data_IF_399665010271
#
_entry.id   IF_399665010271
#
_cell.length_a   1.000
_cell.length_b   1.000
_cell.length_c   1.000
_cell.angle_alpha   90.00
_cell.angle_beta   90.00
_cell.angle_gamma   90.00
#
_symmetry.space_group_name_H-M   'P 1'
#
loop_
_entity.id
_entity.type
_entity.pdbx_description
1 polymer ?
#
# COMPACT_ATOMS: atom_id res chain seq x y z
N UNK A 1 30.08 0.34 -52.97
CA UNK A 1 29.10 0.30 -52.12
C UNK A 1 27.69 1.47 -52.28
N UNK A 2 26.80 1.79 -53.22
CA UNK A 2 26.41 3.48 -52.56
C UNK A 2 25.47 3.13 -51.73
N UNK A 3 25.47 4.00 -50.29
CA UNK A 3 24.67 4.47 -49.40
C UNK A 3 23.51 4.72 -49.85
N UNK A 4 21.97 3.99 -50.09
CA UNK A 4 21.12 3.72 -51.03
C UNK A 4 20.20 5.10 -49.58
N UNK A 5 19.10 5.75 -50.09
CA UNK A 5 18.56 7.02 -48.70
C UNK A 5 17.78 5.46 -47.92
N UNK A 6 17.46 4.50 -48.66
CA UNK A 6 16.60 3.27 -47.71
C UNK A 6 17.59 2.73 -46.54
N UNK A 7 18.98 2.81 -46.96
CA UNK A 7 19.80 2.10 -45.97
C UNK A 7 20.22 3.01 -44.98
N UNK A 8 19.87 4.49 -45.31
CA UNK A 8 20.11 5.80 -44.18
C UNK A 8 19.13 5.68 -42.95
N UNK A 9 17.82 5.00 -43.68
CA UNK A 9 16.67 4.77 -42.78
C UNK A 9 16.59 4.02 -41.91
N UNK A 10 16.92 2.65 -42.85
CA UNK A 10 16.76 1.60 -41.98
C UNK A 10 18.02 1.51 -40.61
N UNK A 11 19.29 2.32 -40.69
CA UNK A 11 20.18 2.96 -39.59
C UNK A 11 19.30 3.73 -38.56
N UNK A 12 18.65 4.33 -38.86
CA UNK A 12 18.20 5.71 -38.00
C UNK A 12 17.23 4.45 -37.24
N UNK A 13 16.16 3.58 -37.72
CA UNK A 13 15.07 3.23 -37.40
C UNK A 13 15.95 1.85 -36.51
N UNK A 14 16.70 1.32 -36.68
CA UNK A 14 17.71 0.20 -36.03
C UNK A 14 18.33 1.19 -34.26
N UNK A 15 18.55 2.53 -34.28
CA UNK A 15 19.33 3.31 -33.65
C UNK A 15 18.28 3.23 -32.90
N UNK A 16 17.04 3.93 -33.01
CA UNK A 16 15.95 4.75 -32.22
C UNK A 16 15.26 3.56 -31.44
N UNK A 17 15.06 2.38 -32.17
CA UNK A 17 14.80 0.57 -31.44
C UNK A 17 15.60 0.78 -30.42
N UNK A 18 17.05 1.02 -30.50
CA UNK A 18 18.26 0.31 -29.32
C UNK A 18 17.81 1.36 -28.35
N UNK A 19 17.64 2.69 -28.49
CA UNK A 19 17.65 3.58 -27.67
C UNK A 19 16.06 3.09 -26.82
N UNK A 20 15.40 2.69 -27.13
CA UNK A 20 13.89 2.63 -26.28
C UNK A 20 14.13 0.91 -25.65
N UNK A 21 14.57 0.21 -26.38
CA UNK A 21 15.53 -1.07 -25.58
C UNK A 21 15.94 -0.34 -24.16
N UNK A 22 17.15 0.29 -24.47
CA UNK A 22 17.46 1.11 -23.49
C UNK A 22 17.01 1.72 -21.97
N UNK A 23 15.49 2.63 -22.80
CA UNK A 23 14.93 3.64 -21.82
C UNK A 23 13.92 2.30 -21.23
N UNK A 24 13.27 1.56 -21.60
CA UNK A 24 12.76 0.69 -21.04
C UNK A 24 13.28 -0.10 -20.10
N UNK A 25 14.54 -0.70 -20.29
CA UNK A 25 15.24 -1.65 -19.38
C UNK A 25 15.69 -0.54 -18.20
N UNK A 26 16.10 0.87 -18.45
CA UNK A 26 16.28 1.70 -17.09
C UNK A 26 15.55 1.93 -16.37
N UNK A 27 14.27 2.02 -17.28
CA UNK A 27 12.74 2.29 -16.54
C UNK A 27 12.80 1.05 -15.33
N UNK A 28 12.78 0.17 -16.12
CA UNK A 28 12.63 -1.61 -15.04
C UNK A 28 13.95 -1.50 -13.82
N UNK A 29 14.66 -1.03 -14.10
CA UNK A 29 16.11 -1.08 -13.22
C UNK A 29 15.49 -0.35 -11.99
N UNK A 30 15.05 1.24 -12.21
CA UNK A 30 14.57 1.66 -11.44
C UNK A 30 13.39 1.81 -10.56
N UNK A 31 12.56 1.34 -11.35
CA UNK A 31 11.21 0.43 -10.57
C UNK A 31 11.62 -0.74 -9.77
N UNK A 32 12.87 -1.16 -9.94
CA UNK A 32 13.29 -2.22 -8.78
C UNK A 32 13.75 -2.10 -7.03
N UNK A 33 14.24 -0.32 -7.29
CA UNK A 33 14.86 0.31 -6.60
C UNK A 33 14.41 -0.52 -4.94
N UNK A 34 14.62 -0.84 -4.38
CA UNK A 34 14.31 -0.99 -2.57
C UNK A 34 13.40 0.65 -2.14
N UNK A 35 11.84 0.50 -1.94
CA UNK A 35 11.31 1.98 -1.42
C UNK A 35 12.37 1.74 -0.45
N UNK A 36 12.48 3.23 0.48
CA UNK A 36 13.14 3.42 1.77
C UNK A 36 12.41 2.71 2.44
N UNK A 37 12.96 1.66 3.48
CA UNK A 37 12.01 1.48 4.91
C UNK A 37 11.50 2.33 5.55
N UNK A 38 9.90 2.34 5.22
CA UNK A 38 9.05 3.16 5.94
C UNK A 38 9.53 3.57 7.11
N UNK A 39 9.73 5.30 7.65
CA UNK A 39 10.37 5.39 9.04
C UNK A 39 9.53 4.63 9.92
N UNK A 40 9.95 4.65 11.13
CA UNK A 40 9.43 4.29 12.69
C UNK A 40 8.15 4.65 12.40
N UNK A 41 7.70 5.78 12.04
CA UNK A 41 6.42 7.42 12.45
C UNK A 41 5.88 6.23 12.58
N UNK A 42 5.05 6.23 13.97
CA UNK A 42 2.98 5.38 14.21
C UNK A 42 2.57 6.32 13.52
N UNK A 43 1.68 5.45 13.12
CA UNK A 43 0.53 6.05 11.92
C UNK A 43 -0.25 6.71 12.71
N UNK A 44 -0.99 7.94 11.91
CA UNK A 44 -1.94 8.96 12.57
C UNK A 44 -3.36 8.41 12.89
N UNK A 45 -3.93 8.41 13.63
CA UNK A 45 -5.09 8.21 14.00
C UNK A 45 -6.27 8.53 13.07
N UNK A 46 -7.08 7.61 12.58
CA UNK A 46 -7.85 7.17 11.39
C UNK A 46 -8.73 8.23 11.46
N UNK A 47 -9.78 8.83 12.07
CA UNK A 47 -10.79 9.64 12.63
C UNK A 47 -10.26 10.67 12.18
N UNK A 48 -11.32 11.01 11.20
CA UNK A 48 -11.56 12.88 10.20
C UNK A 48 -11.21 13.59 11.64
N UNK A 49 -10.36 14.32 11.30
CA UNK A 49 -9.71 15.77 11.95
C UNK A 49 -8.75 15.60 13.05
N UNK A 50 -8.53 14.17 13.55
CA UNK A 50 -7.43 14.21 14.49
C UNK A 50 -5.80 13.64 14.01
N UNK A 51 -5.06 14.01 14.17
CA UNK A 51 -3.67 14.08 13.65
C UNK A 51 -2.99 13.48 15.17
N UNK A 52 -3.47 13.06 16.13
CA UNK A 52 -3.09 12.59 16.98
C UNK A 52 -2.14 11.18 16.64
N UNK A 53 -0.82 10.74 17.00
CA UNK A 53 -0.40 9.73 17.03
C UNK A 53 -1.51 8.02 17.09
N UNK A 54 -1.30 7.01 16.44
CA UNK A 54 -2.53 6.06 16.83
C UNK A 54 -1.87 4.98 17.72
N UNK A 55 -2.17 4.62 19.12
CA UNK A 55 -1.53 3.81 20.07
C UNK A 55 -2.22 2.27 19.84
N UNK A 56 -3.20 1.99 19.05
CA UNK A 56 -3.87 0.78 19.08
C UNK A 56 -4.02 0.85 17.43
N UNK A 57 -4.37 -0.85 17.44
CA UNK A 57 -4.51 -0.87 15.44
C UNK A 57 -5.94 -1.72 16.24
N UNK A 58 -6.95 -1.15 15.79
CA UNK A 58 -8.29 -2.22 16.39
C UNK A 58 -8.55 -2.79 14.26
N UNK A 59 -9.37 -4.31 14.67
CA UNK A 59 -9.18 -5.21 13.30
C UNK A 59 -11.01 -5.18 13.99
N UNK A 60 -11.72 -5.85 13.31
CA UNK A 60 -12.95 -6.87 13.02
C UNK A 60 -12.67 -7.54 11.87
N UNK A 61 -12.93 -8.30 12.11
CA UNK A 61 -13.35 -10.06 11.15
C UNK A 61 -14.91 -9.75 11.01
N UNK A 62 -15.31 -10.07 9.95
CA UNK A 62 -16.81 -10.20 9.50
C UNK A 62 -16.84 -10.74 8.09
N UNK A 63 -17.82 -11.03 7.83
CA UNK A 63 -18.63 -12.10 6.69
C UNK A 63 -19.07 -11.07 6.02
N UNK A 64 -18.75 -10.62 4.45
CA UNK A 64 -19.20 -9.37 3.62
C UNK A 64 -20.53 -9.39 3.08
N UNK A 65 -21.46 -8.80 3.22
CA UNK A 65 -22.70 -8.78 2.60
C UNK A 65 -22.80 -9.37 0.79
N UNK A 66 -21.89 -9.36 0.35
CA UNK A 66 -21.80 -9.60 -1.17
C UNK A 66 -21.49 -11.26 -1.05
N UNK A 67 -21.83 -12.00 0.00
CA UNK A 67 -21.11 -13.60 -0.10
C UNK A 67 -19.48 -13.76 -0.68
N UNK A 68 -18.61 -13.05 -0.91
CA UNK A 68 -17.41 -13.58 -1.32
C UNK A 68 -16.21 -13.79 -0.19
N UNK A 69 -17.24 -13.51 1.31
CA UNK A 69 -16.29 -14.09 2.00
C UNK A 69 -16.12 -13.24 3.23
N UNK A 70 -15.06 -14.23 4.33
CA UNK A 70 -14.79 -13.28 5.47
C UNK A 70 -13.71 -11.99 5.15
N UNK A 71 -14.37 -10.47 5.35
CA UNK A 71 -13.29 -9.59 5.23
C UNK A 71 -12.99 -9.58 6.37
N UNK A 72 -11.30 -8.08 6.63
CA UNK A 72 -10.52 -7.82 7.88
C UNK A 72 -11.16 -6.03 7.40
N UNK A 73 -11.70 -5.18 8.47
CA UNK A 73 -11.45 -4.15 8.43
C UNK A 73 -10.58 -3.55 9.48
N UNK A 74 -9.47 -2.54 9.09
CA UNK A 74 -8.37 -2.71 10.25
C UNK A 74 -8.50 -0.58 10.46
N UNK A 75 -8.11 -0.61 11.24
CA UNK A 75 -8.22 1.00 11.66
C UNK A 75 -6.70 1.54 12.64
N UNK A 76 -6.21 2.38 12.56
CA UNK A 76 -4.77 2.50 13.31
C UNK A 76 -6.09 4.03 14.31
N UNK A 77 -6.02 3.70 15.59
CA UNK A 77 -6.29 5.20 16.48
C UNK A 77 -5.78 5.36 17.47
N UNK A 78 -5.96 6.62 18.03
CA UNK A 78 -5.35 7.22 19.74
C UNK A 78 -6.23 6.89 20.31
N UNK A 79 -5.84 6.36 21.85
CA UNK A 79 -6.34 5.96 22.91
C UNK A 79 -7.72 6.26 23.19
N UNK A 80 -7.94 7.63 22.96
CA UNK A 80 -9.01 8.71 23.03
C UNK A 80 -10.37 7.88 22.52
N UNK A 81 -10.19 7.60 20.56
CA UNK A 81 -11.31 6.99 19.61
C UNK A 81 -10.99 5.32 19.90
N UNK A 82 -10.13 4.66 20.08
CA UNK A 82 -10.52 3.74 20.70
C UNK A 82 -11.11 3.06 21.44
N UNK A 83 -10.97 4.35 22.94
CA UNK A 83 -11.98 3.64 23.89
C UNK A 83 -13.22 3.72 23.53
N UNK A 84 -13.62 4.42 22.32
CA UNK A 84 -15.08 4.80 21.95
C UNK A 84 -15.34 3.76 21.05
N UNK A 85 -14.58 3.18 20.23
CA UNK A 85 -14.86 2.09 19.19
C UNK A 85 -15.56 0.92 20.19
N UNK A 86 -16.21 0.11 19.02
CA UNK A 86 -17.05 -0.96 18.90
C UNK A 86 -17.22 -1.68 18.20
N UNK A 87 -17.56 -2.91 17.89
CA UNK A 87 -18.13 -4.13 16.94
C UNK A 87 -19.54 -3.18 16.63
N UNK A 88 -18.96 -3.22 14.97
CA UNK A 88 -20.01 -2.57 14.08
C UNK A 88 -20.65 -3.40 13.21
N UNK A 89 -19.91 -4.63 13.04
CA UNK A 89 -20.91 -5.93 12.00
C UNK A 89 -21.17 -7.10 12.55
N UNK A 90 -22.36 -6.79 14.25
CA UNK A 90 -22.31 -8.06 14.74
C UNK A 90 -23.52 -8.71 13.84
N UNK A 91 -23.88 -7.94 12.83
CA UNK A 91 -25.18 -8.81 11.96
C UNK A 91 -24.62 -9.45 11.30
N UNK A 92 -23.32 -9.23 10.81
CA UNK A 92 -22.39 -10.34 9.92
C UNK A 92 -21.77 -11.33 10.67
N UNK A 93 -21.52 -11.59 12.08
CA UNK A 93 -20.69 -12.33 13.11
C UNK A 93 -21.37 -13.51 12.30
N UNK A 94 -20.48 -14.92 12.54
CA UNK A 94 -19.76 -15.77 12.01
C UNK A 94 -18.91 -16.67 12.93
N UNK A 95 -18.36 -18.09 13.04
CA UNK A 95 -17.50 -18.92 13.26
C UNK A 95 -16.25 -18.18 13.59
N UNK A 96 -15.91 -17.65 12.98
CA UNK A 96 -14.27 -16.59 13.08
C UNK A 96 -14.57 -15.26 13.21
N UNK A 97 -15.70 -14.69 13.67
CA UNK A 97 -15.87 -13.35 14.25
C UNK A 97 -14.92 -12.90 15.31
N UNK A 98 -14.23 -11.48 14.65
CA UNK A 98 -13.10 -11.15 15.96
C UNK A 98 -13.11 -9.32 16.19
N UNK A 99 -13.51 -9.25 17.14
CA UNK A 99 -13.14 -7.75 17.35
C UNK A 99 -12.10 -7.94 18.62
N UNK A 100 -10.46 -7.35 17.95
CA UNK A 100 -9.64 -6.97 18.56
C UNK A 100 -9.07 -6.00 18.19
N UNK A 101 -8.40 -5.43 19.18
CA UNK A 101 -7.51 -4.24 19.91
C UNK A 101 -6.01 -4.33 19.87
N UNK A 102 -4.90 -3.89 19.28
CA UNK A 102 -3.75 -4.52 19.91
C UNK A 102 -3.08 -3.18 20.06
N UNK A 103 -2.23 -3.05 20.96
CA UNK A 103 -1.24 -1.62 20.63
C UNK A 103 0.06 -1.62 19.83
N UNK A 104 0.17 -0.46 19.53
CA UNK A 104 1.26 -0.09 18.25
C UNK A 104 2.61 0.03 18.98
N UNK A 105 3.34 -0.40 19.10
CA UNK A 105 4.32 -0.45 19.01
C UNK A 105 5.16 0.73 18.71
N UNK A 106 5.12 2.31 19.67
CA UNK A 106 5.44 3.07 19.15
C UNK A 106 6.76 2.81 19.24
N UNK A 107 7.99 3.38 17.87
CA UNK A 107 9.00 3.65 18.65
C UNK A 107 9.64 3.77 19.66
N UNK A 108 10.37 3.82 20.52
CA UNK A 108 11.00 4.47 21.77
C UNK A 108 11.68 5.12 21.74
N UNK A 109 11.22 6.26 21.51
CA UNK A 109 11.95 7.53 21.63
C UNK A 109 12.88 7.76 22.91
N UNK A 110 14.17 7.47 22.50
CA UNK A 110 15.68 7.48 23.00
C UNK A 110 16.27 8.52 22.85
#
# INVERSE_FOLDING_TARGET
MPDTKEGRERQAQRAEQRQHEWDIREARERGDEPEPPAEDIPPTCHRRGCNEPAAFRVLERYQEETGHGAVEAVANLCETHTAEEAPTRLEHAYEDYVFRVDPIQLPDSE
#
